data_IF_906290111965
#
_entry.id   IF_906290111965
#
_cell.length_a   1.000
_cell.length_b   1.000
_cell.length_c   1.000
_cell.angle_alpha   90.00
_cell.angle_beta   90.00
_cell.angle_gamma   90.00
#
_symmetry.space_group_name_H-M   'P 1'
#
loop_
_entity.id
_entity.type
_entity.pdbx_description
1 polymer ?
#
# COMPACT_ATOMS: atom_id res chain seq x y z
N UNK A 1 4.87 -9.97 -23.13
CA UNK A 1 5.40 -8.97 -22.48
C UNK A 1 5.56 -9.81 -20.83
N UNK A 2 6.78 -9.64 -20.52
CA UNK A 2 6.88 -10.17 -19.22
C UNK A 2 6.74 -8.61 -18.32
N UNK A 3 6.08 -9.19 -17.18
CA UNK A 3 5.81 -8.43 -15.97
C UNK A 3 6.88 -8.28 -14.48
N UNK A 4 7.00 -7.69 -14.14
CA UNK A 4 8.33 -8.39 -13.37
C UNK A 4 7.61 -6.98 -11.90
N UNK A 5 7.70 -7.55 -10.35
CA UNK A 5 7.05 -7.04 -9.33
C UNK A 5 8.24 -7.40 -8.33
N UNK A 6 8.96 -5.71 -7.78
CA UNK A 6 10.05 -6.08 -6.88
C UNK A 6 9.60 -4.41 -5.62
N UNK A 7 10.02 -5.27 -4.79
CA UNK A 7 10.14 -4.76 -3.10
C UNK A 7 11.57 -3.14 -3.61
N UNK A 8 11.03 -2.33 -3.68
CA UNK A 8 12.23 -1.14 -4.23
C UNK A 8 12.47 -0.77 -3.22
N UNK A 9 12.37 -0.81 -1.55
CA UNK A 9 11.89 0.14 -0.51
C UNK A 9 11.23 -0.22 0.81
N UNK A 10 11.95 0.11 2.20
CA UNK A 10 10.92 0.02 3.20
C UNK A 10 11.69 1.26 3.95
N UNK A 11 10.79 2.48 4.32
CA UNK A 11 11.28 3.52 4.32
C UNK A 11 11.18 4.44 6.17
N UNK A 12 11.78 3.96 6.87
CA UNK A 12 11.25 4.40 8.35
C UNK A 12 10.74 6.06 8.35
N UNK A 13 10.01 5.75 8.90
CA UNK A 13 9.09 7.85 9.38
C UNK A 13 9.07 7.84 10.55
N UNK A 14 10.04 8.90 11.30
CA UNK A 14 10.87 8.74 12.55
C UNK A 14 9.64 9.58 13.15
N UNK A 15 8.69 10.52 12.57
CA UNK A 15 8.21 11.44 13.51
C UNK A 15 6.95 11.28 12.89
N UNK A 16 5.84 12.25 11.96
CA UNK A 16 4.45 11.86 11.62
C UNK A 16 4.09 11.36 10.50
N UNK A 17 3.10 10.50 10.15
CA UNK A 17 2.70 10.32 9.00
C UNK A 17 2.12 11.12 8.19
N UNK A 18 1.87 12.21 7.92
CA UNK A 18 1.48 13.48 7.55
C UNK A 18 1.86 13.28 5.99
N UNK A 19 0.99 13.73 4.58
CA UNK A 19 1.45 13.35 3.62
C UNK A 19 2.82 14.09 3.33
N UNK A 20 3.51 15.14 4.07
CA UNK A 20 4.49 15.99 3.67
C UNK A 20 5.56 15.20 4.11
N UNK A 21 5.05 14.18 5.47
CA UNK A 21 6.71 13.41 6.02
C UNK A 21 6.96 12.68 5.11
N UNK A 22 5.86 11.29 4.16
CA UNK A 22 5.98 10.57 3.46
C UNK A 22 6.70 11.11 2.26
N UNK A 23 6.05 12.39 1.84
CA UNK A 23 6.66 13.07 0.53
C UNK A 23 8.32 13.48 0.29
N UNK A 24 8.58 13.99 1.85
CA UNK A 24 9.59 14.41 1.71
C UNK A 24 10.87 13.12 1.97
N UNK A 25 10.68 12.03 2.61
CA UNK A 25 11.21 11.03 2.89
C UNK A 25 11.39 10.02 1.06
N UNK A 26 10.13 9.95 0.85
CA UNK A 26 9.81 9.18 -0.67
C UNK A 26 11.13 10.12 -1.43
N UNK A 27 10.76 11.28 -1.80
CA UNK A 27 11.34 12.43 -2.53
C UNK A 27 12.92 12.33 -2.38
N UNK A 28 13.60 12.33 -1.32
CA UNK A 28 14.60 12.37 -1.00
C UNK A 28 15.76 10.70 -1.38
N UNK A 29 14.46 9.55 -1.07
CA UNK A 29 15.10 8.56 -1.16
C UNK A 29 15.21 8.20 -2.99
N UNK A 30 14.01 8.66 -3.65
CA UNK A 30 14.12 8.78 -5.19
C UNK A 30 15.62 9.62 -5.68
N UNK A 31 16.11 10.96 -5.45
CA UNK A 31 16.86 11.73 -5.16
C UNK A 31 18.16 10.75 -5.29
N UNK A 32 18.31 10.55 -3.92
CA UNK A 32 19.87 9.48 -2.82
C UNK A 32 19.64 8.30 -4.35
N UNK A 33 18.87 7.88 -4.68
CA UNK A 33 19.51 6.37 -5.41
C UNK A 33 19.06 6.78 -7.14
N UNK A 34 18.67 7.79 -7.53
CA UNK A 34 18.99 8.81 -8.94
C UNK A 34 17.48 7.95 -9.42
N UNK A 35 16.84 7.05 -9.12
CA UNK A 35 15.19 6.76 -9.69
C UNK A 35 14.99 7.43 -10.76
N UNK A 36 14.59 7.38 -12.00
CA UNK A 36 14.12 8.01 -13.02
C UNK A 36 12.84 8.33 -13.11
N UNK A 37 12.30 9.24 -11.69
CA UNK A 37 10.80 9.20 -11.70
C UNK A 37 9.76 10.02 -12.40
N UNK A 38 10.83 10.35 -13.73
CA UNK A 38 9.86 10.73 -15.00
C UNK A 38 9.36 9.83 -15.88
N UNK A 39 9.53 8.45 -15.58
CA UNK A 39 9.23 7.06 -15.95
C UNK A 39 7.76 6.58 -15.15
N UNK A 40 7.41 7.55 -13.94
CA UNK A 40 6.40 6.72 -13.30
C UNK A 40 4.76 7.40 -14.03
N UNK A 41 3.91 6.00 -14.10
CA UNK A 41 2.99 6.27 -15.10
C UNK A 41 1.73 6.32 -13.95
N UNK A 42 1.93 5.62 -12.95
CA UNK A 42 0.95 5.62 -12.51
C UNK A 42 0.77 4.99 -10.89
N UNK A 43 0.56 6.12 -10.09
CA UNK A 43 0.87 5.35 -8.29
C UNK A 43 -0.62 5.06 -7.58
N UNK A 44 -0.29 4.25 -6.63
CA UNK A 44 -1.47 3.20 -5.87
C UNK A 44 -1.36 3.47 -4.41
N UNK A 45 -2.10 4.28 -4.04
CA UNK A 45 -2.00 4.34 -2.05
C UNK A 45 -3.30 4.20 -1.73
N UNK A 46 -3.13 3.87 -0.27
CA UNK A 46 -4.23 2.90 0.55
C UNK A 46 -5.38 3.90 0.85
N UNK A 47 -5.42 4.94 0.08
CA UNK A 47 -6.97 5.96 0.34
C UNK A 47 -6.93 6.81 1.87
N UNK A 48 -5.39 6.56 2.70
CA UNK A 48 -5.41 7.62 3.85
C UNK A 48 -5.69 8.87 3.80
N UNK A 49 -6.07 9.56 4.44
CA UNK A 49 -6.34 11.13 3.93
C UNK A 49 -5.04 12.03 3.90
N UNK A 50 -4.01 11.48 4.24
CA UNK A 50 -2.53 11.66 4.34
C UNK A 50 -1.94 11.58 3.21
N UNK A 51 -2.55 10.31 2.44
CA UNK A 51 -1.90 10.15 0.65
C UNK A 51 -2.52 10.77 -0.05
N UNK A 52 -3.93 10.84 -0.18
CA UNK A 52 -5.44 10.96 -1.18
C UNK A 52 -5.90 12.44 -1.39
N UNK A 53 -6.07 13.09 -0.40
CA UNK A 53 -6.40 14.82 -0.52
C UNK A 53 -5.99 15.58 -1.04
N UNK A 54 -6.16 16.66 -1.47
CA UNK A 54 -6.04 17.79 -2.17
C UNK A 54 -4.72 19.16 -1.90
N UNK A 55 -4.89 18.75 -0.29
CA UNK A 55 -3.76 20.27 0.06
C UNK A 55 -3.00 19.39 1.14
N UNK A 56 -1.73 19.25 0.61
CA UNK A 56 -0.52 18.90 1.50
C UNK A 56 -0.72 17.44 1.89
N UNK A 57 -0.79 17.06 0.61
CA UNK A 57 -0.79 15.32 0.89
C UNK A 57 0.09 14.92 0.20
N UNK A 58 0.28 13.61 -0.33
CA UNK A 58 1.73 12.99 -0.68
C UNK A 58 1.15 13.16 -1.98
N UNK A 59 0.15 12.36 -2.45
CA UNK A 59 -0.14 12.37 -4.03
C UNK A 59 -0.36 13.93 -4.35
N UNK A 60 -1.26 15.04 -3.91
CA UNK A 60 -1.03 16.22 -4.12
C UNK A 60 0.29 16.88 -4.23
N UNK A 61 1.39 16.65 -3.28
CA UNK A 61 2.97 17.04 -3.77
C UNK A 61 3.70 16.59 -4.60
N UNK A 62 3.37 15.69 -4.72
CA UNK A 62 3.78 14.54 -6.39
C UNK A 62 3.42 15.45 -7.64
N UNK A 63 2.05 15.57 -7.78
CA UNK A 63 1.50 16.38 -9.00
C UNK A 63 1.91 17.55 -9.35
N UNK A 64 2.48 18.19 -8.13
CA UNK A 64 2.44 19.53 -8.18
C UNK A 64 4.55 19.89 -7.86
N UNK A 65 5.17 18.87 -8.61
CA UNK A 65 6.59 18.84 -8.47
C UNK A 65 7.05 18.52 -9.47
N UNK A 66 7.92 19.61 -10.59
CA UNK A 66 8.22 19.52 -11.60
C UNK A 66 8.99 18.67 -12.24
N UNK A 67 9.60 17.60 -11.10
CA UNK A 67 10.31 16.24 -11.76
C UNK A 67 9.20 15.23 -11.60
N UNK A 68 8.56 15.30 -11.37
CA UNK A 68 7.13 14.31 -11.68
C UNK A 68 6.49 14.08 -12.87
N UNK A 69 5.72 13.46 -13.65
CA UNK A 69 5.08 12.89 -15.20
C UNK A 69 3.87 13.48 -14.67
N UNK A 70 3.19 13.70 -15.87
CA UNK A 70 1.63 13.34 -15.44
C UNK A 70 1.16 11.58 -15.33
N UNK A 71 1.12 11.73 -14.27
CA UNK A 71 0.78 9.96 -13.64
C UNK A 71 -0.95 10.22 -13.57
N UNK A 72 -1.23 8.77 -13.29
CA UNK A 72 -2.62 8.41 -12.70
C UNK A 72 -2.45 7.93 -11.45
N UNK A 73 -3.51 8.44 -10.55
CA UNK A 73 -3.61 7.81 -9.34
C UNK A 73 -4.90 6.93 -9.37
N UNK A 74 -4.11 5.49 -8.06
CA UNK A 74 -5.61 4.66 -7.97
C UNK A 74 -5.70 4.51 -6.61
N UNK A 75 -6.90 3.87 -5.98
CA UNK A 75 -6.55 3.42 -4.70
C UNK A 75 -6.06 2.35 -4.77
N UNK A 76 -5.74 1.53 -3.30
CA UNK A 76 -5.20 0.17 -3.02
C UNK A 76 -6.52 -1.07 -3.80
N UNK A 77 -6.40 -1.95 -4.41
CA UNK A 77 -7.07 -2.81 -4.67
C UNK A 77 -7.78 -3.65 -3.35
N UNK A 78 -7.10 -3.80 -2.58
CA UNK A 78 -7.19 -4.19 -1.27
C UNK A 78 -8.39 -3.10 0.04
N UNK A 79 -8.05 -1.59 -0.69
CA UNK A 79 -9.28 -1.06 0.38
C UNK A 79 -10.49 -0.95 -0.45
N UNK A 80 -10.33 -0.95 -1.72
CA UNK A 80 -11.55 -1.02 -2.63
C UNK A 80 -12.10 -2.44 -2.21
N UNK A 81 -11.49 -3.82 -2.23
CA UNK A 81 -11.98 -4.84 -1.75
C UNK A 81 -13.32 -4.31 -0.72
N UNK A 82 -12.08 -4.02 0.43
CA UNK A 82 -12.90 -4.28 1.77
C UNK A 82 -14.07 -2.79 1.77
N UNK A 83 -13.96 -1.66 1.12
CA UNK A 83 -15.33 -1.28 0.54
C UNK A 83 -16.03 -2.01 0.16
N UNK A 84 -15.99 -2.51 -0.94
CA UNK A 84 -16.90 -3.32 -1.43
C UNK A 84 -17.43 -4.67 -0.49
N UNK A 85 -16.57 -5.22 -0.04
CA UNK A 85 -17.71 -5.99 1.13
C UNK A 85 -18.90 -5.41 1.91
N UNK A 86 -18.41 -4.09 2.65
CA UNK A 86 -19.04 -3.43 2.99
C UNK A 86 -20.84 -3.61 2.14
N UNK A 87 -20.30 -2.91 0.99
CA UNK A 87 -21.89 -2.75 0.17
C UNK A 87 -22.46 -3.97 -0.42
N UNK A 88 -21.87 -5.07 -1.02
CA UNK A 88 -22.25 -6.44 -0.93
C UNK A 88 -23.10 -7.23 0.02
N UNK A 89 -23.26 -6.32 1.58
CA UNK A 89 -23.19 -7.05 2.34
C UNK A 89 -22.31 -8.48 2.89
N UNK A 90 -21.59 -8.67 2.68
CA UNK A 90 -20.81 -9.69 2.37
C UNK A 90 -20.36 -9.90 4.70
N UNK A 91 -20.60 -8.94 5.26
CA UNK A 91 -20.44 -9.25 6.77
C UNK A 91 -20.41 -10.27 7.35
N UNK A 92 -21.22 -11.33 6.94
CA UNK A 92 -21.25 -12.96 7.48
C UNK A 92 -20.34 -13.56 6.85
N UNK A 93 -20.04 -13.53 5.27
CA UNK A 93 -18.41 -14.41 4.61
C UNK A 93 -17.01 -13.79 5.27
N UNK A 94 -17.71 -12.49 5.47
CA UNK A 94 -15.98 -11.59 6.36
C UNK A 94 -15.76 -11.97 7.41
N UNK A 95 -16.85 -11.74 8.01
CA UNK A 95 -16.70 -12.73 9.47
C UNK A 95 -16.03 -13.78 10.05
N UNK A 96 -16.46 -14.97 9.18
CA UNK A 96 -15.88 -16.19 9.23
C UNK A 96 -14.62 -16.57 8.81
N UNK A 97 -14.01 -15.51 7.82
CA UNK A 97 -13.20 -15.35 7.05
C UNK A 97 -11.92 -15.32 8.13
N UNK A 98 -12.40 -13.83 8.98
CA UNK A 98 -11.93 -13.08 10.09
C UNK A 98 -11.48 -14.51 11.44
N UNK A 99 -12.57 -14.50 11.54
CA UNK A 99 -12.34 -16.20 12.70
C UNK A 99 -11.43 -17.01 12.23
N UNK A 100 -11.44 -17.36 11.09
CA UNK A 100 -10.22 -18.65 10.91
C UNK A 100 -8.78 -17.64 10.82
N UNK A 101 -8.54 -16.61 10.34
CA UNK A 101 -7.50 -16.34 10.20
C UNK A 101 -7.25 -15.71 11.51
N UNK A 102 -8.03 -15.56 12.43
CA UNK A 102 -7.27 -14.94 14.41
C UNK A 102 -7.39 -16.15 14.98
N UNK A 103 -8.26 -17.64 14.44
CA UNK A 103 -7.70 -19.04 14.80
C UNK A 103 -6.52 -19.48 14.42
N UNK A 104 -6.00 -19.08 13.39
CA UNK A 104 -4.74 -19.77 12.90
C UNK A 104 -3.31 -18.59 13.78
N UNK A 105 -3.91 -17.12 14.10
CA UNK A 105 -3.23 -15.88 14.34
C UNK A 105 -3.02 -16.04 15.81
N UNK A 106 -3.69 -16.84 16.55
CA UNK A 106 -4.06 -16.84 18.36
C UNK A 106 -3.34 -18.04 18.51
N UNK A 107 -3.25 -19.41 18.07
CA UNK A 107 -2.92 -20.64 18.29
C UNK A 107 -1.48 -20.72 17.36
N UNK A 108 -0.11 -21.40 18.11
CA UNK A 108 1.27 -21.47 17.75
C UNK A 108 1.35 -22.74 16.82
N UNK A 109 0.20 -23.99 17.47
CA UNK A 109 0.15 -24.68 16.68
C UNK A 109 0.18 -25.03 15.14
N UNK A 110 -1.14 -24.09 15.19
CA UNK A 110 -2.31 -23.63 13.90
C UNK A 110 -1.15 -23.10 12.76
N UNK A 111 -0.57 -21.86 13.40
CA UNK A 111 0.34 -20.84 12.93
C UNK A 111 1.52 -21.78 12.09
N UNK A 112 2.65 -22.36 12.96
CA UNK A 112 3.13 -23.69 12.16
C UNK A 112 2.56 -24.61 11.38
N UNK A 113 1.59 -25.09 11.32
CA UNK A 113 1.16 -26.17 10.24
C UNK A 113 0.70 -25.51 8.71
N UNK A 114 0.23 -23.81 9.01
CA UNK A 114 -0.32 -23.21 8.22
C UNK A 114 1.19 -22.56 7.75
N UNK A 115 2.18 -22.74 8.26
CA UNK A 115 3.41 -22.34 7.59
C UNK A 115 4.05 -23.29 6.73
N UNK A 116 4.07 -24.67 7.24
CA UNK A 116 4.91 -25.41 7.06
C UNK A 116 3.77 -26.09 5.26
N UNK A 117 2.41 -26.19 5.25
CA UNK A 117 1.98 -26.34 4.01
C UNK A 117 2.22 -25.18 3.02
N UNK A 118 2.64 -23.86 3.28
CA UNK A 118 2.77 -22.82 2.31
C UNK A 118 4.21 -23.21 2.11
N UNK A 119 5.25 -23.60 2.49
CA UNK A 119 6.85 -24.24 2.14
C UNK A 119 6.64 -25.54 1.10
N UNK A 120 5.58 -26.04 1.30
CA UNK A 120 5.74 -27.75 0.56
C UNK A 120 5.07 -27.31 -1.02
N UNK A 121 4.74 -26.11 -1.26
CA UNK A 121 4.30 -26.10 -2.23
C UNK A 121 4.95 -24.46 -3.41
#
# INVERSE_FOLDING_TARGET
MSTKEELLTILPLKKKTRGEDVYCSFKKYIEEKNIPIYKVVLMTTDAAPSMTGTINRFLAMCMRDDDFPHFLTYHCIIHQQALCCKILNMRHVMGICMKIVNSIRGRSLERRMFRSQLEEN
#
